data_IF_818819897411
#
_entry.id   IF_818819897411
#
_cell.length_a   1.000
_cell.length_b   1.000
_cell.length_c   1.000
_cell.angle_alpha   90.00
_cell.angle_beta   90.00
_cell.angle_gamma   90.00
#
_symmetry.space_group_name_H-M   'P 1'
#
loop_
_entity.id
_entity.type
_entity.pdbx_description
1 polymer ?
#
# COMPACT_ATOMS: atom_id res chain seq x y z
N UNK A 1 50.71 -7.21 15.21
CA UNK A 1 49.52 -7.08 14.04
C UNK A 1 48.64 -7.99 13.78
N UNK A 2 47.68 -8.38 14.80
CA UNK A 2 47.07 -9.29 14.24
C UNK A 2 45.94 -8.81 13.11
N UNK A 3 45.82 -10.25 12.14
CA UNK A 3 44.94 -9.42 11.06
C UNK A 3 43.22 -9.94 11.29
N UNK A 4 42.68 -9.62 11.29
CA UNK A 4 41.00 -9.81 11.44
C UNK A 4 40.75 -10.63 10.46
N UNK A 5 40.66 -11.98 9.75
CA UNK A 5 39.50 -12.11 9.00
C UNK A 5 37.99 -11.99 9.45
N UNK A 6 37.77 -11.14 8.55
CA UNK A 6 36.62 -11.07 8.00
C UNK A 6 36.17 -12.13 7.75
N UNK A 7 35.11 -13.08 8.57
CA UNK A 7 34.34 -14.28 8.14
C UNK A 7 33.57 -13.86 6.37
N UNK A 8 33.56 -14.88 5.66
CA UNK A 8 32.26 -14.32 4.58
C UNK A 8 31.50 -14.96 5.24
N UNK A 9 29.87 -13.89 4.35
CA UNK A 9 28.36 -14.46 5.12
C UNK A 9 28.50 -15.26 4.04
N UNK A 10 28.59 -16.55 4.35
CA UNK A 10 27.78 -17.71 3.83
C UNK A 10 26.01 -17.21 2.79
N UNK A 11 26.05 -17.05 1.85
CA UNK A 11 25.11 -16.68 0.74
C UNK A 11 24.55 -18.36 0.24
N UNK A 12 23.48 -18.66 1.68
CA UNK A 12 22.81 -19.85 1.55
C UNK A 12 22.01 -19.44 -0.12
N UNK A 13 22.24 -20.56 -0.94
CA UNK A 13 21.62 -21.04 -1.98
C UNK A 13 20.19 -20.82 -1.46
N UNK A 14 19.08 -20.88 -1.42
CA UNK A 14 18.23 -21.19 -1.17
C UNK A 14 17.30 -21.21 -2.71
N UNK A 15 16.53 -22.32 -2.46
CA UNK A 15 15.81 -22.02 -3.63
C UNK A 15 14.38 -21.52 -4.08
N UNK A 16 14.72 -20.05 -4.08
CA UNK A 16 14.53 -19.05 -3.61
C UNK A 16 13.22 -18.41 -3.81
N UNK A 17 12.83 -17.99 -3.14
CA UNK A 17 11.06 -17.30 -3.45
C UNK A 17 11.66 -15.78 -3.99
N UNK A 18 11.99 -15.71 -5.23
CA UNK A 18 12.31 -14.58 -6.06
C UNK A 18 11.26 -13.88 -6.49
N UNK A 19 10.90 -12.58 -7.27
CA UNK A 19 10.03 -12.35 -7.49
C UNK A 19 10.65 -11.71 -8.68
N UNK A 20 9.82 -12.16 -9.94
CA UNK A 20 9.77 -11.50 -11.36
C UNK A 20 10.60 -10.46 -11.49
N UNK A 21 11.52 -10.10 -13.00
CA UNK A 21 11.49 -8.72 -13.31
C UNK A 21 10.38 -7.84 -13.60
N UNK A 22 10.12 -6.36 -13.13
CA UNK A 22 9.07 -5.47 -13.35
C UNK A 22 8.66 -6.05 -15.09
N UNK A 23 7.93 -5.66 -15.55
CA UNK A 23 7.30 -5.40 -16.64
C UNK A 23 6.30 -4.21 -16.77
N UNK A 24 6.18 -3.39 -18.13
CA UNK A 24 5.32 -1.94 -18.16
C UNK A 24 3.81 -2.64 -18.48
N UNK A 25 2.62 -2.47 -17.81
CA UNK A 25 1.75 -2.48 -17.85
C UNK A 25 0.22 -1.14 -17.71
N UNK A 26 -0.31 -1.37 -18.43
CA UNK A 26 -1.87 -0.42 -18.04
C UNK A 26 -3.12 -0.71 -17.39
N UNK A 27 -3.75 0.61 -16.89
CA UNK A 27 -4.77 -0.58 -16.03
C UNK A 27 -5.43 -1.65 -15.89
N UNK A 28 -6.24 -1.57 -17.82
CA UNK A 28 -7.10 -2.69 -18.28
C UNK A 28 -6.52 -4.05 -17.85
N UNK A 29 -4.76 -3.89 -18.74
CA UNK A 29 -4.33 -5.41 -18.64
C UNK A 29 -3.91 -5.84 -17.37
N UNK A 30 -4.00 -4.91 -16.35
CA UNK A 30 -3.63 -5.13 -14.47
C UNK A 30 -4.48 -5.63 -14.38
N UNK A 31 -5.84 -4.81 -14.22
CA UNK A 31 -7.26 -5.46 -13.74
C UNK A 31 -7.70 -6.85 -14.01
N UNK A 32 -7.21 -6.90 -15.03
CA UNK A 32 -7.96 -8.37 -15.64
C UNK A 32 -6.62 -9.18 -15.92
N UNK A 33 -5.54 -9.15 -14.96
CA UNK A 33 -4.08 -10.46 -15.16
C UNK A 33 -4.41 -10.95 -14.26
N UNK A 34 -4.22 -12.38 -14.18
CA UNK A 34 -4.57 -13.79 -13.62
C UNK A 34 -3.23 -14.91 -13.77
N UNK A 35 -2.20 -14.91 -12.92
CA UNK A 35 -0.87 -15.70 -12.71
C UNK A 35 -1.79 -16.82 -11.35
N UNK A 36 -0.67 -17.87 -11.66
CA UNK A 36 -0.85 -18.38 -10.32
C UNK A 36 0.14 -18.46 -9.47
N UNK A 37 1.40 -17.21 -10.01
CA UNK A 37 2.75 -16.94 -9.30
C UNK A 37 2.43 -15.17 -9.18
N UNK A 38 3.21 -14.80 -7.80
CA UNK A 38 3.58 -13.14 -7.90
C UNK A 38 3.36 -13.24 -9.32
N UNK A 39 3.35 -11.62 -9.79
CA UNK A 39 3.72 -10.86 -11.15
C UNK A 39 4.50 -9.25 -10.55
N UNK A 40 5.39 -8.88 -10.93
CA UNK A 40 5.46 -7.49 -10.31
C UNK A 40 5.50 -6.44 -11.85
N UNK A 41 4.98 -4.95 -12.24
CA UNK A 41 4.70 -4.08 -12.97
C UNK A 41 4.80 -2.64 -13.01
N UNK A 42 5.64 -2.33 -13.35
CA UNK A 42 5.98 -0.84 -13.73
C UNK A 42 4.41 -0.33 -14.49
N UNK A 43 3.98 0.65 -13.46
CA UNK A 43 2.26 1.03 -14.16
C UNK A 43 2.55 2.23 -14.77
N UNK A 44 1.88 2.11 -15.96
CA UNK A 44 1.73 3.29 -17.20
C UNK A 44 2.88 3.98 -17.31
N UNK A 45 3.99 2.71 -17.24
CA UNK A 45 5.62 3.54 -17.90
C UNK A 45 6.11 4.25 -17.08
N UNK A 46 5.42 4.99 -15.84
CA UNK A 46 5.73 5.93 -14.57
C UNK A 46 6.87 5.53 -13.99
N UNK A 47 7.58 4.91 -13.78
CA UNK A 47 9.19 4.32 -12.87
C UNK A 47 9.09 4.44 -11.87
N UNK A 48 7.44 5.47 -11.34
CA UNK A 48 7.57 5.87 -9.53
C UNK A 48 6.48 4.62 -8.98
N UNK A 49 6.07 4.45 -9.60
CA UNK A 49 4.97 3.06 -9.06
C UNK A 49 5.18 1.75 -10.00
N UNK A 50 5.72 1.14 -8.87
CA UNK A 50 5.90 0.14 -9.27
C UNK A 50 4.99 -0.92 -7.92
N UNK A 51 4.18 -2.46 -8.80
CA UNK A 51 3.05 -3.01 -8.35
C UNK A 51 3.84 -4.59 -8.23
N UNK A 52 3.11 -5.25 -7.18
CA UNK A 52 3.30 -6.35 -7.10
C UNK A 52 1.92 -7.13 -6.74
N UNK A 53 1.82 -7.94 -7.87
CA UNK A 53 0.42 -8.24 -7.95
C UNK A 53 0.33 -9.89 -7.20
N UNK A 54 -0.67 -9.98 -6.13
CA UNK A 54 -0.49 -11.43 -5.74
C UNK A 54 -1.58 -12.52 -6.37
N UNK A 55 -1.15 -13.83 -6.35
CA UNK A 55 -2.27 -14.57 -6.64
C UNK A 55 -3.29 -14.91 -5.42
N UNK A 56 -2.61 -14.91 -4.00
CA UNK A 56 -3.49 -14.96 -2.80
C UNK A 56 -2.80 -14.06 -1.77
N UNK A 57 -4.01 -13.83 -0.95
CA UNK A 57 -3.72 -12.69 0.08
C UNK A 57 -2.82 -13.02 1.05
N UNK A 58 -2.90 -14.99 1.44
CA UNK A 58 -1.88 -14.76 2.18
C UNK A 58 -0.45 -15.12 2.11
N UNK A 59 0.33 -14.83 0.45
CA UNK A 59 1.46 -14.77 0.01
C UNK A 59 1.86 -13.02 -0.06
N UNK A 60 0.38 -12.25 -0.10
CA UNK A 60 0.64 -10.87 0.02
C UNK A 60 0.88 -10.38 1.34
N UNK A 61 0.45 -10.96 2.70
CA UNK A 61 0.26 -10.82 3.83
C UNK A 61 2.06 -11.83 4.46
N UNK A 62 2.39 -12.79 4.09
CA UNK A 62 3.23 -13.00 4.26
C UNK A 62 4.87 -11.89 4.02
N UNK A 63 4.19 -11.04 2.77
CA UNK A 63 5.46 -10.09 2.53
C UNK A 63 5.43 -8.90 3.27
N UNK A 64 3.85 -8.37 3.42
CA UNK A 64 3.66 -7.08 3.94
C UNK A 64 3.19 -6.84 5.27
N UNK A 65 2.85 -7.98 6.07
CA UNK A 65 1.96 -7.83 7.63
C UNK A 65 2.52 -7.09 8.68
N UNK A 66 4.13 -7.51 8.78
CA UNK A 66 5.18 -6.41 9.32
C UNK A 66 5.02 -5.05 8.69
N UNK A 67 5.14 -4.91 7.39
CA UNK A 67 4.98 -3.51 7.11
C UNK A 67 3.50 -2.47 7.48
N UNK A 68 2.95 -3.14 7.48
CA UNK A 68 1.14 -2.39 7.56
C UNK A 68 1.45 -2.30 9.26
N UNK A 69 1.68 -3.26 9.61
CA UNK A 69 1.72 -3.05 11.37
C UNK A 69 2.59 -2.27 11.82
N UNK A 70 3.38 -1.76 11.19
CA UNK A 70 4.87 -0.81 11.45
C UNK A 70 4.16 0.64 11.08
N UNK A 71 3.33 0.61 10.05
CA UNK A 71 3.19 2.23 9.08
C UNK A 71 1.42 2.16 9.22
N UNK A 72 1.16 1.69 9.01
CA UNK A 72 -0.63 1.85 8.96
C UNK A 72 -1.47 1.82 10.35
N UNK A 73 -1.10 0.69 11.13
CA UNK A 73 -1.55 0.53 12.36
C UNK A 73 -1.83 1.19 13.17
N UNK A 74 -2.89 1.61 14.29
CA UNK A 74 -2.68 2.42 15.30
C UNK A 74 -2.62 0.85 15.95
N UNK A 75 -1.92 1.00 16.87
CA UNK A 75 -1.75 -0.28 18.62
C UNK A 75 -0.18 -1.12 18.24
N UNK A 76 0.23 -1.10 17.09
CA UNK A 76 2.01 -1.49 17.17
C UNK A 76 2.78 -0.31 17.16
N UNK A 77 4.16 -0.95 17.82
CA UNK A 77 5.20 0.01 17.85
C UNK A 77 5.53 0.50 16.98
N UNK A 78 6.10 2.19 16.39
CA UNK A 78 6.44 2.49 15.81
C UNK A 78 8.01 2.84 15.43
N UNK A 79 8.54 2.12 16.55
CA UNK A 79 10.59 2.11 16.67
C UNK A 79 10.84 1.00 16.69
N UNK A 80 9.98 -0.11 15.79
CA UNK A 80 10.57 -1.22 16.23
C UNK A 80 9.69 -2.33 15.39
N UNK A 81 10.50 -3.11 14.81
CA UNK A 81 9.40 -4.43 13.97
C UNK A 81 9.48 -4.92 15.42
N UNK A 82 7.87 -5.86 14.97
CA UNK A 82 7.51 -6.93 15.51
C UNK A 82 7.75 -8.23 14.76
N UNK A 83 8.51 -8.84 16.17
CA UNK A 83 8.65 -10.38 15.28
C UNK A 83 7.36 -11.52 14.93
N UNK A 84 7.45 -13.09 14.59
CA UNK A 84 6.55 -13.94 14.09
C UNK A 84 5.41 -13.80 15.22
N UNK A 85 6.01 -13.80 16.46
CA UNK A 85 5.08 -14.38 17.34
C UNK A 85 3.99 -12.71 17.77
N UNK A 86 4.80 -12.27 17.97
CA UNK A 86 3.88 -10.81 18.24
C UNK A 86 3.18 -10.72 16.99
N UNK A 87 3.74 -10.30 15.93
CA UNK A 87 2.84 -10.05 14.85
C UNK A 87 1.80 -10.84 14.71
N UNK A 88 1.42 -12.13 15.05
CA UNK A 88 0.39 -13.02 15.16
C UNK A 88 -0.44 -12.44 15.65
N UNK A 89 -0.04 -12.54 17.58
CA UNK A 89 -0.91 -11.42 18.64
C UNK A 89 -1.78 -10.61 17.97
N UNK A 90 -0.58 -9.44 17.33
CA UNK A 90 -1.15 -8.26 16.76
C UNK A 90 -2.45 -8.37 15.92
N UNK A 91 -2.16 -9.14 14.87
CA UNK A 91 -3.46 -9.59 13.96
C UNK A 91 -4.69 -10.42 14.77
N UNK A 92 -4.39 -11.09 15.40
CA UNK A 92 -5.60 -11.50 16.26
C UNK A 92 -6.35 -10.79 17.11
N UNK A 93 -5.47 -9.49 17.76
CA UNK A 93 -6.30 -8.50 19.09
C UNK A 93 -6.99 -7.53 17.80
N UNK A 94 -6.74 -7.37 16.05
CA UNK A 94 -7.20 -6.39 15.73
C UNK A 94 -8.50 -7.25 15.26
N UNK A 95 -8.52 -8.59 15.41
CA UNK A 95 -9.74 -9.17 14.68
C UNK A 95 -9.38 -9.87 13.33
N UNK A 96 -8.43 -9.50 12.57
CA UNK A 96 -7.78 -10.29 11.30
C UNK A 96 -7.38 -11.40 11.73
N UNK A 97 -6.53 -11.84 10.34
CA UNK A 97 -6.12 -12.75 9.79
C UNK A 97 -4.50 -12.62 9.27
N UNK A 98 -3.90 -12.93 9.16
CA UNK A 98 -2.49 -13.14 8.57
C UNK A 98 -2.74 -12.72 6.79
N UNK A 99 -3.92 -13.11 5.91
CA UNK A 99 -4.46 -12.77 4.72
C UNK A 99 -5.05 -11.77 4.81
N UNK A 100 -5.67 -11.14 5.91
CA UNK A 100 -6.61 -9.82 6.17
C UNK A 100 -6.45 -8.89 6.38
N UNK A 101 -4.98 -8.91 6.76
CA UNK A 101 -4.54 -7.67 7.25
C UNK A 101 -3.56 -6.56 6.13
N UNK A 102 -2.75 -6.94 5.70
CA UNK A 102 -2.52 -6.42 4.57
C UNK A 102 -3.61 -6.81 2.97
N UNK A 103 -4.99 -5.99 3.07
CA UNK A 103 -5.70 -6.26 1.93
C UNK A 103 -5.68 -5.28 0.93
N UNK A 104 -4.76 -5.17 -0.10
CA UNK A 104 -4.28 -4.02 -0.81
C UNK A 104 -4.11 -2.67 0.25
N UNK A 105 -2.43 -2.39 -0.14
CA UNK A 105 -1.70 -1.19 0.26
C UNK A 105 -1.05 -0.85 -0.45
N UNK A 106 -0.58 0.26 -0.05
CA UNK A 106 0.82 1.67 -0.89
C UNK A 106 1.78 1.72 0.34
N UNK A 107 2.90 1.89 -0.21
CA UNK A 107 3.91 1.99 0.48
C UNK A 107 5.05 2.63 -0.16
N UNK A 108 5.22 3.82 0.70
CA UNK A 108 6.97 4.76 -0.14
C UNK A 108 7.75 3.69 0.19
N UNK A 109 8.86 3.85 -0.79
CA UNK A 109 10.33 3.32 -0.84
C UNK A 109 11.22 3.98 0.60
N UNK A 110 10.39 5.32 0.88
CA UNK A 110 11.54 5.67 2.57
C UNK A 110 10.50 4.45 3.37
N UNK A 111 9.47 4.97 3.60
CA UNK A 111 9.05 3.52 4.78
C UNK A 111 9.51 2.34 4.59
N UNK A 112 9.36 1.33 3.78
CA UNK A 112 9.93 -0.04 3.04
C UNK A 112 11.80 0.37 4.02
N UNK A 113 12.46 1.23 3.90
CA UNK A 113 13.87 1.19 4.37
C UNK A 113 13.84 1.59 5.38
N UNK A 114 12.89 2.55 6.73
CA UNK A 114 12.57 2.37 7.60
C UNK A 114 12.39 1.01 8.50
N UNK A 115 11.42 0.35 7.44
CA UNK A 115 11.75 -1.28 8.08
C UNK A 115 12.36 -2.12 8.49
N UNK A 116 12.90 -1.88 6.82
CA UNK A 116 14.42 -2.45 6.42
C UNK A 116 15.62 -2.40 7.62
N UNK A 117 15.80 -1.19 8.09
CA UNK A 117 17.03 -0.52 9.24
C UNK A 117 16.32 -1.18 10.54
N UNK A 118 14.98 -0.79 11.16
CA UNK A 118 14.12 -1.08 12.11
C UNK A 118 14.61 -3.18 12.38
N UNK A 119 14.23 -3.40 10.73
CA UNK A 119 14.18 -4.75 11.46
C UNK A 119 15.84 -5.70 11.95
N UNK A 120 16.75 -4.75 10.46
CA UNK A 120 18.39 -5.37 11.38
C UNK A 120 18.92 -4.74 12.62
N UNK A 121 18.25 -3.54 12.85
CA UNK A 121 18.79 -3.53 14.32
C UNK A 121 17.79 -4.11 15.46
N UNK A 122 16.90 -4.55 15.19
CA UNK A 122 16.08 -4.93 15.97
C UNK A 122 16.57 -6.89 16.31
N UNK A 123 17.29 -7.20 15.39
CA UNK A 123 17.75 -8.90 14.53
C UNK A 123 16.68 -9.62 14.20
N UNK A 124 15.52 -9.07 13.77
CA UNK A 124 14.51 -9.29 13.22
C UNK A 124 14.95 -10.34 12.00
N UNK A 125 14.73 -11.46 12.51
CA UNK A 125 14.78 -12.53 10.84
C UNK A 125 13.42 -11.89 10.06
N UNK A 126 14.03 -11.96 8.97
CA UNK A 126 13.14 -11.36 7.88
C UNK A 126 12.83 -12.76 7.06
N UNK A 127 11.48 -13.02 6.66
CA UNK A 127 10.87 -14.03 5.74
C UNK A 127 11.62 -14.12 4.79
N UNK A 128 11.35 -15.09 3.95
CA UNK A 128 12.06 -15.18 1.97
C UNK A 128 11.26 -13.90 1.44
N UNK A 129 9.91 -14.09 1.61
CA UNK A 129 9.14 -12.86 1.14
C UNK A 129 9.59 -11.46 1.10
N UNK A 130 10.27 -11.05 2.21
CA UNK A 130 10.48 -9.95 3.14
C UNK A 130 12.24 -9.46 2.31
N UNK A 131 12.91 -10.47 2.42
CA UNK A 131 14.18 -10.52 1.96
C UNK A 131 13.69 -10.30 0.26
N UNK A 132 13.10 -10.95 -0.52
CA UNK A 132 12.78 -11.19 -2.13
C UNK A 132 12.49 -9.34 -2.61
N UNK A 133 11.54 -8.57 -1.19
CA UNK A 133 10.81 -7.33 -1.39
C UNK A 133 12.14 -6.67 -1.51
N UNK A 134 12.92 -6.56 -0.40
CA UNK A 134 14.36 -6.22 0.12
C UNK A 134 15.55 -5.94 -1.38
N UNK A 135 15.24 -7.20 -1.99
CA UNK A 135 16.49 -7.19 -2.85
C UNK A 135 15.63 -6.73 -4.45
N UNK A 136 14.41 -6.84 -4.58
CA UNK A 136 13.69 -6.48 -5.57
C UNK A 136 13.65 -4.97 -5.71
N UNK A 137 13.92 -4.34 -4.67
CA UNK A 137 14.14 -2.68 -4.16
C UNK A 137 15.29 -2.58 -4.34
N UNK A 138 16.11 -3.06 -4.32
CA UNK A 138 17.85 -2.72 -4.52
C UNK A 138 18.17 -3.13 -6.12
N UNK A 139 17.94 -4.11 -6.60
CA UNK A 139 18.02 -3.87 -8.01
C UNK A 139 17.51 -3.38 -8.87
N UNK A 140 16.26 -2.90 -8.65
CA UNK A 140 15.37 -1.56 -9.27
C UNK A 140 16.26 -0.26 -8.96
N UNK A 141 17.58 -0.39 -8.09
CA UNK A 141 17.91 1.33 -7.72
C UNK A 141 17.08 1.81 -7.19
N UNK A 142 16.09 1.56 -6.51
CA UNK A 142 15.26 2.11 -5.65
C UNK A 142 15.48 2.27 -4.16
N UNK A 143 16.38 1.35 -3.78
CA UNK A 143 16.77 1.24 -2.52
C UNK A 143 18.36 1.19 -2.43
N UNK A 144 19.68 1.42 -1.57
CA UNK A 144 20.56 1.43 -1.37
C UNK A 144 21.11 0.61 -0.21
N UNK A 145 22.27 -0.69 0.05
CA UNK A 145 22.74 -0.50 1.32
C UNK A 145 24.15 0.63 1.14
N UNK A 146 24.04 1.14 2.11
CA UNK A 146 25.54 2.61 2.37
C UNK A 146 25.74 2.23 3.73
N UNK A 147 27.45 2.28 4.02
CA UNK A 147 27.66 2.10 4.99
C UNK A 147 26.85 1.33 6.27
N UNK A 148 26.67 0.09 5.89
CA UNK A 148 25.71 -0.08 6.98
C UNK A 148 24.41 -0.21 7.17
N UNK A 149 24.02 0.82 6.78
CA UNK A 149 22.37 0.76 6.67
C UNK A 149 21.52 1.33 5.10
N UNK A 150 20.53 0.97 5.03
CA UNK A 150 19.68 1.24 3.83
C UNK A 150 19.40 2.23 3.89
N UNK A 151 19.22 2.74 2.41
CA UNK A 151 19.39 4.41 2.05
C UNK A 151 17.63 4.38 0.96
N UNK A 152 16.78 5.36 1.29
CA UNK A 152 16.25 5.27 -0.22
C UNK A 152 16.92 6.35 -1.63
N UNK A 153 16.74 5.63 -2.56
CA UNK A 153 17.56 5.99 -3.68
C UNK A 153 16.19 6.79 -4.31
N UNK A 154 15.40 6.49 -4.51
CA UNK A 154 13.99 7.12 -4.60
C UNK A 154 12.92 7.15 -4.14
N UNK A 155 12.64 8.14 -2.78
CA UNK A 155 11.92 8.01 -1.40
C UNK A 155 10.73 8.19 -2.10
N UNK A 156 10.45 8.79 -2.85
CA UNK A 156 9.07 8.86 -3.12
C UNK A 156 8.29 7.89 -4.37
N UNK A 157 8.92 6.92 -4.74
CA UNK A 157 8.64 5.75 -5.02
C UNK A 157 7.95 4.79 -4.44
N UNK A 158 6.33 4.77 -4.80
CA UNK A 158 5.21 3.64 -4.40
C UNK A 158 5.45 2.14 -4.64
N UNK A 159 5.75 1.44 -3.62
CA UNK A 159 5.06 0.00 -3.79
C UNK A 159 3.50 -0.61 -3.60
N UNK A 160 2.81 -0.80 -4.78
CA UNK A 160 1.46 -0.94 -4.70
C UNK A 160 1.75 -2.70 -4.34
N UNK A 161 0.74 -3.15 -3.38
CA UNK A 161 0.14 -4.59 -3.04
C UNK A 161 -1.10 -4.92 -3.31
N UNK A 162 -1.38 -5.93 -4.51
CA UNK A 162 -2.39 -6.10 -4.69
C UNK A 162 -3.59 -7.31 -5.42
N UNK A 163 -4.18 -7.93 -4.41
CA UNK A 163 -4.49 -9.39 -4.47
C UNK A 163 -5.25 -9.42 -6.30
N UNK A 164 -5.03 -10.71 -7.01
CA UNK A 164 -5.63 -11.14 -7.99
C UNK A 164 -6.83 -11.36 -7.51
N UNK A 165 -7.99 -11.43 -8.53
CA UNK A 165 -9.48 -11.88 -8.31
C UNK A 165 -9.25 -13.79 -8.10
N UNK A 166 -9.95 -14.12 -7.22
CA UNK A 166 -9.71 -15.63 -6.74
C UNK A 166 -10.69 -16.30 -5.99
N UNK A 167 -11.16 -17.59 -6.29
CA UNK A 167 -12.33 -18.19 -5.48
C UNK A 167 -12.34 -18.17 -3.92
N UNK A 168 -10.88 -17.47 -3.26
CA UNK A 168 -10.96 -17.91 -2.02
C UNK A 168 -10.01 -19.65 -2.02
N UNK A 169 -10.03 -19.98 -0.74
CA UNK A 169 -9.29 -21.19 -0.27
C UNK A 169 -9.45 -21.32 1.25
N UNK A 170 -8.86 -22.92 1.41
CA UNK A 170 -8.85 -22.51 3.58
C UNK A 170 -7.72 -22.07 3.69
N UNK A 171 -8.37 -21.04 4.53
CA UNK A 171 -8.00 -19.69 5.57
C UNK A 171 -7.21 -18.35 4.80
N UNK A 172 -7.79 -18.70 3.00
CA UNK A 172 -7.84 -17.25 2.00
C UNK A 172 -9.34 -16.91 2.03
N UNK A 173 -10.07 -15.72 2.14
CA UNK A 173 -11.24 -15.42 1.84
C UNK A 173 -10.95 -14.91 0.05
N UNK A 174 -12.02 -15.22 -0.42
CA UNK A 174 -12.60 -14.52 -2.21
C UNK A 174 -12.20 -13.25 -2.02
N UNK A 175 -11.29 -12.97 -3.18
CA UNK A 175 -11.27 -11.53 -3.69
C UNK A 175 -11.96 -11.72 -5.39
N UNK A 176 -13.35 -11.03 -5.19
CA UNK A 176 -14.17 -10.99 -6.35
C UNK A 176 -13.82 -9.76 -7.31
N UNK A 177 -14.34 -9.78 -8.54
CA UNK A 177 -14.06 -8.64 -9.66
C UNK A 177 -13.65 -7.70 -8.88
N UNK A 178 -15.35 -7.19 -7.92
CA UNK A 178 -15.49 -5.93 -7.33
C UNK A 178 -14.56 -5.30 -6.96
N UNK A 179 -13.87 -6.53 -5.71
CA UNK A 179 -13.42 -6.60 -4.73
C UNK A 179 -12.14 -5.63 -5.45
N UNK A 180 -11.27 -6.69 -6.53
CA UNK A 180 -9.92 -6.14 -7.09
C UNK A 180 -10.24 -5.14 -7.49
N UNK A 181 -11.62 -4.53 -8.22
CA UNK A 181 -11.28 -3.81 -8.98
C UNK A 181 -11.27 -2.18 -8.32
N UNK A 182 -12.40 -2.07 -6.96
CA UNK A 182 -12.19 -1.52 -5.93
C UNK A 182 -10.45 -0.98 -5.44
N UNK A 183 -9.85 -2.01 -5.03
CA UNK A 183 -8.60 -1.82 -4.11
C UNK A 183 -7.61 -1.52 -5.61
N UNK A 184 -7.69 -1.76 -6.95
CA UNK A 184 -7.03 -1.64 -7.81
C UNK A 184 -6.83 0.12 -7.68
N UNK A 185 -8.37 0.56 -8.02
CA UNK A 185 -8.22 1.94 -8.22
C UNK A 185 -8.17 3.13 -6.94
N UNK A 186 -8.44 2.13 -5.84
CA UNK A 186 -7.79 3.25 -4.32
C UNK A 186 -6.46 3.31 -4.62
N UNK A 187 -6.09 1.96 -4.67
CA UNK A 187 -4.10 1.81 -4.44
C UNK A 187 -3.32 3.04 -5.56
N UNK A 188 -3.78 3.05 -7.03
CA UNK A 188 -3.67 3.71 -8.04
C UNK A 188 -3.75 5.14 -7.53
N UNK A 189 -4.54 5.77 -6.83
CA UNK A 189 -5.05 6.97 -6.53
C UNK A 189 -4.35 7.61 -5.52
N UNK A 190 -3.65 6.32 -4.29
CA UNK A 190 -2.75 6.77 -3.52
C UNK A 190 -1.40 7.15 -4.67
N UNK A 191 -1.02 6.30 -5.06
CA UNK A 191 0.90 6.31 -6.09
C UNK A 191 0.25 7.56 -7.01
N UNK A 192 -0.84 8.07 -7.30
CA UNK A 192 -0.49 9.10 -8.13
C UNK A 192 -0.61 10.32 -7.09
N UNK A 193 -1.41 10.41 -6.02
CA UNK A 193 -1.17 11.58 -5.02
C UNK A 193 0.23 11.88 -4.46
N UNK A 194 1.01 10.45 -4.09
CA UNK A 194 2.46 10.67 -4.27
C UNK A 194 3.35 10.99 -5.65
N UNK A 195 2.99 10.46 -6.52
CA UNK A 195 3.73 10.67 -7.55
C UNK A 195 3.54 12.16 -8.28
N UNK A 196 2.17 12.52 -8.54
CA UNK A 196 1.61 13.70 -9.26
C UNK A 196 1.87 15.14 -8.15
N UNK A 197 2.38 15.60 -8.29
CA UNK A 197 2.54 16.86 -7.50
C UNK A 197 1.20 17.74 -7.40
N UNK A 198 1.12 17.82 -9.14
CA UNK A 198 -0.27 18.86 -9.58
C UNK A 198 -1.39 17.80 -8.79
N UNK A 199 -1.72 16.59 -9.16
CA UNK A 199 -2.76 16.08 -8.66
C UNK A 199 -2.83 16.32 -6.63
N UNK A 200 -1.50 15.68 -6.37
CA UNK A 200 -1.56 16.26 -4.46
C UNK A 200 -1.61 17.48 -4.20
N UNK A 201 -1.19 18.73 -5.07
CA UNK A 201 -1.80 19.96 -4.51
C UNK A 201 -3.15 20.51 -4.89
N UNK A 202 -4.23 19.82 -5.79
CA UNK A 202 -5.03 19.90 -5.78
C UNK A 202 -6.30 18.92 -5.22
N UNK A 203 -5.88 17.51 -4.73
CA UNK A 203 -6.60 16.67 -3.61
C UNK A 203 -6.44 18.13 -2.11
N UNK A 204 -5.08 18.93 -1.71
CA UNK A 204 -5.18 19.41 -0.75
C UNK A 204 -5.47 20.84 -0.87
N UNK A 205 -6.14 21.05 -1.87
CA UNK A 205 -7.11 22.27 -2.08
C UNK A 205 -8.45 22.09 -1.96
N UNK A 206 -8.88 20.86 -2.58
CA UNK A 206 -10.37 20.46 -2.70
C UNK A 206 -10.57 20.23 -0.43
N UNK A 207 -9.71 19.33 0.29
CA UNK A 207 -9.63 19.31 0.85
C UNK A 207 -10.03 20.67 2.00
N UNK A 208 -8.96 21.78 2.03
CA UNK A 208 -8.87 23.12 2.99
C UNK A 208 -10.11 23.64 1.95
N UNK A 209 -10.46 24.41 1.25
CA UNK A 209 -11.23 24.59 -0.17
C UNK A 209 -12.33 24.43 -0.41
N UNK A 210 -12.59 23.38 -0.63
CA UNK A 210 -13.96 22.88 -1.10
C UNK A 210 -14.64 22.37 -0.19
N UNK A 211 -14.29 20.90 1.26
CA UNK A 211 -14.92 20.43 1.86
C UNK A 211 -15.43 21.83 2.88
N UNK A 212 -16.36 21.10 3.52
CA UNK A 212 -16.89 22.34 5.12
C UNK A 212 -16.01 21.19 5.80
N UNK A 213 -15.92 22.21 7.49
CA UNK A 213 -15.31 21.32 8.62
C UNK A 213 -16.26 20.25 8.93
N UNK A 214 -17.77 20.46 8.85
CA UNK A 214 -18.54 19.05 9.08
C UNK A 214 -18.00 17.70 7.98
N UNK A 215 -17.92 18.10 7.06
CA UNK A 215 -17.53 17.04 5.87
C UNK A 215 -15.93 16.81 6.36
N UNK A 216 -14.62 17.21 6.54
CA UNK A 216 -13.87 16.50 7.15
C UNK A 216 -13.66 16.04 8.19
N UNK A 217 -14.58 16.41 8.93
CA UNK A 217 -14.76 16.09 10.54
C UNK A 217 -15.67 14.86 10.43
N UNK A 218 -16.78 14.44 9.22
CA UNK A 218 -17.26 13.20 9.65
C UNK A 218 -16.04 12.45 8.40
N UNK A 219 -15.18 12.40 7.56
CA UNK A 219 -13.82 12.18 6.93
C UNK A 219 -13.07 11.31 8.02
N UNK A 220 -12.27 12.44 8.45
CA UNK A 220 -11.75 12.13 9.53
C UNK A 220 -12.30 10.73 11.16
N UNK A 221 -13.63 10.90 11.20
CA UNK A 221 -14.12 9.97 12.33
C UNK A 221 -14.50 8.72 11.55
N UNK A 222 -14.59 8.67 10.19
CA UNK A 222 -14.87 7.57 8.83
C UNK A 222 -13.76 6.50 9.50
N UNK A 223 -12.16 7.43 8.52
CA UNK A 223 -11.02 6.90 8.68
C UNK A 223 -10.42 6.66 10.32
N UNK A 224 -10.49 7.45 11.26
CA UNK A 224 -10.29 6.98 12.54
C UNK A 224 -10.93 5.56 12.75
N UNK A 225 -11.93 5.24 12.77
CA UNK A 225 -12.59 3.86 12.94
C UNK A 225 -12.36 2.69 12.27
N UNK A 226 -11.23 3.19 11.22
CA UNK A 226 -10.59 2.09 10.39
C UNK A 226 -9.19 2.32 10.71
N UNK A 227 -8.89 2.27 11.88
CA UNK A 227 -7.35 2.93 12.55
C UNK A 227 -6.42 3.84 12.08
N UNK A 228 -7.01 4.72 11.32
CA UNK A 228 -5.99 5.58 10.61
C UNK A 228 -5.96 6.72 11.23
N UNK A 229 -4.84 7.18 11.70
CA UNK A 229 -4.40 8.36 12.65
C UNK A 229 -5.25 9.98 12.33
N UNK A 230 -6.34 10.28 12.85
CA UNK A 230 -6.78 11.71 12.74
C UNK A 230 -6.22 12.94 12.58
N UNK A 231 -4.81 13.26 13.04
CA UNK A 231 -4.33 13.69 13.65
C UNK A 231 -3.14 14.34 12.23
N UNK A 232 -2.40 13.24 11.74
CA UNK A 232 -2.36 12.67 9.95
C UNK A 232 -2.87 13.80 9.06
N UNK A 233 -2.61 14.75 8.96
CA UNK A 233 -3.75 15.73 8.17
C UNK A 233 -3.21 15.42 6.43
N UNK A 234 -2.31 14.76 6.04
CA UNK A 234 -1.69 15.02 4.70
C UNK A 234 -2.72 13.45 4.58
N UNK A 235 -2.28 12.16 5.19
CA UNK A 235 -2.92 10.80 5.34
C UNK A 235 -5.02 10.91 5.17
N UNK A 236 -5.18 11.98 5.94
CA UNK A 236 -6.77 12.38 6.08
C UNK A 236 -7.06 12.74 4.16
N UNK A 237 -6.38 13.38 4.09
CA UNK A 237 -6.32 14.07 2.84
C UNK A 237 -6.10 13.03 1.61
N UNK A 238 -5.14 12.35 1.51
CA UNK A 238 -4.81 11.13 0.72
C UNK A 238 -5.73 10.20 0.74
N UNK A 239 -6.35 9.67 1.81
CA UNK A 239 -7.79 8.78 2.19
C UNK A 239 -8.84 8.96 1.57
N UNK A 240 -9.29 10.49 1.87
CA UNK A 240 -10.36 10.88 1.28
C UNK A 240 -10.65 11.25 0.39
N UNK A 241 -9.84 11.36 -0.63
CA UNK A 241 -9.88 11.42 -2.62
C UNK A 241 -10.36 9.92 -2.55
N UNK A 242 -9.40 9.02 -2.28
CA UNK A 242 -9.45 7.54 -2.41
C UNK A 242 -10.90 6.81 -2.26
N UNK A 243 -11.22 7.10 -0.99
CA UNK A 243 -12.35 6.94 -0.81
C UNK A 243 -13.89 7.27 -1.28
N UNK A 244 -13.63 8.99 -1.56
CA UNK A 244 -14.62 9.84 -2.10
C UNK A 244 -14.79 9.33 -4.08
N UNK A 245 -13.58 9.06 -4.34
CA UNK A 245 -13.54 8.89 -6.05
C UNK A 245 -13.22 7.34 -6.52
N UNK A 246 -12.57 6.47 -6.10
CA UNK A 246 -12.23 5.30 -6.16
C UNK A 246 -11.99 4.31 -5.45
N UNK A 247 -13.23 4.18 -4.48
CA UNK A 247 -13.70 2.89 -3.90
C UNK A 247 -15.29 3.13 -4.10
N UNK A 248 -15.45 2.19 -5.93
CA UNK A 248 -17.02 2.18 -5.99
C UNK A 248 -17.85 0.80 -5.63
N UNK A 249 -17.17 0.09 -4.50
CA UNK A 249 -18.01 -0.99 -3.82
C UNK A 249 -18.41 0.14 -2.31
N UNK A 250 -19.88 0.06 -2.66
CA UNK A 250 -20.74 0.56 -1.30
C UNK A 250 -20.44 0.13 0.05
N UNK A 251 -20.19 -1.53 -0.04
CA UNK A 251 -19.86 -1.89 0.66
C UNK A 251 -18.60 -1.35 1.29
N UNK A 252 -17.57 -1.21 1.21
CA UNK A 252 -16.23 0.28 1.47
C UNK A 252 -16.22 1.45 1.78
N UNK A 253 -17.37 1.97 1.06
CA UNK A 253 -17.71 3.24 0.81
C UNK A 253 -18.78 3.79 0.56
N UNK A 254 -19.69 4.36 1.61
CA UNK A 254 -21.05 4.88 0.95
C UNK A 254 -21.12 6.10 1.76
N UNK A 255 -22.17 7.02 1.21
CA UNK A 255 -22.57 8.30 2.02
C UNK A 255 -23.17 8.34 3.36
N UNK A 256 -23.53 6.99 4.19
CA UNK A 256 -23.98 6.49 5.20
C UNK A 256 -22.80 6.31 6.11
N UNK A 257 -21.81 5.62 6.09
CA UNK A 257 -20.85 5.29 6.56
C UNK A 257 -19.86 6.35 7.04
N UNK A 258 -19.94 7.69 6.55
CA UNK A 258 -19.47 9.11 6.64
C UNK A 258 -20.53 10.01 7.55
N UNK A 259 -21.99 9.57 7.60
CA UNK A 259 -22.96 10.37 7.94
C UNK A 259 -23.20 11.49 7.19
N UNK A 260 -23.31 11.13 5.70
CA UNK A 260 -23.79 11.98 4.85
C UNK A 260 -25.37 11.87 3.82
N UNK A 261 -25.97 12.65 2.98
CA UNK A 261 -26.45 12.23 1.89
C UNK A 261 -26.04 11.82 1.19
N UNK A 262 -26.51 10.98 0.15
CA UNK A 262 -25.71 10.37 -0.99
C UNK A 262 -25.64 11.30 -1.94
N UNK A 263 -26.56 12.74 -1.81
CA UNK A 263 -26.39 13.62 -2.86
C UNK A 263 -25.82 14.50 -2.60
N UNK A 264 -25.42 14.60 -1.07
CA UNK A 264 -23.92 15.87 -0.81
C UNK A 264 -22.74 14.66 -1.31
N UNK A 265 -22.68 13.58 -1.30
CA UNK A 265 -21.23 12.40 -1.64
C UNK A 265 -21.20 12.73 -3.55
N UNK A 266 -22.70 12.98 -4.04
CA UNK A 266 -22.60 12.82 -5.60
C UNK A 266 -22.15 14.55 -5.46
N UNK A 267 -22.64 15.38 -4.59
CA UNK A 267 -22.38 16.56 -5.32
C UNK A 267 -20.50 17.09 -4.57
N UNK A 268 -19.86 16.14 -3.64
CA UNK A 268 -18.55 16.49 -3.65
C UNK A 268 -17.56 15.85 -4.69
N UNK A 269 -18.37 14.59 -5.54
CA UNK A 269 -17.62 13.94 -6.47
C UNK A 269 -18.05 14.85 -7.31
N UNK A 270 -19.01 15.38 -7.98
CA UNK A 270 -18.78 16.20 -9.16
C UNK A 270 -18.00 17.45 -9.15
N UNK A 271 -17.93 18.52 -7.69
CA UNK A 271 -16.74 19.27 -7.89
C UNK A 271 -15.58 19.10 -7.72
N UNK A 272 -15.15 17.73 -7.20
CA UNK A 272 -13.69 17.50 -7.15
C UNK A 272 -13.67 17.41 -8.92
N UNK A 273 -14.61 16.50 -9.80
CA UNK A 273 -14.04 16.42 -11.17
C UNK A 273 -14.21 17.59 -12.35
N UNK A 274 -14.96 18.88 -11.61
CA UNK A 274 -15.24 19.79 -12.10
C UNK A 274 -13.79 20.59 -12.11
N UNK A 275 -13.28 20.66 -10.86
CA UNK A 275 -11.92 21.17 -10.86
C UNK A 275 -10.89 20.98 -11.54
N UNK A 276 -10.47 19.45 -11.54
CA UNK A 276 -9.58 18.98 -12.39
C UNK A 276 -9.97 17.50 -13.43
N UNK A 277 -9.57 18.51 -14.53
CA UNK A 277 -10.20 17.60 -16.05
C UNK A 277 -9.24 16.06 -16.14
N UNK A 278 -7.97 16.74 -15.78
CA UNK A 278 -6.40 15.60 -16.12
C UNK A 278 -6.88 14.05 -15.02
N UNK A 279 -7.95 14.29 -14.12
CA UNK A 279 -7.36 13.86 -12.97
C UNK A 279 -7.28 12.11 -13.63
N UNK A 280 -6.14 11.30 -12.52
CA UNK A 280 -5.83 10.35 -13.12
C UNK A 280 -6.44 9.17 -13.25
N UNK A 281 -7.29 9.10 -12.78
CA UNK A 281 -8.59 7.59 -13.68
C UNK A 281 -9.73 8.05 -13.87
N UNK A 282 -9.89 9.48 -13.72
CA UNK A 282 -11.59 10.20 -14.57
C UNK A 282 -12.14 9.20 -15.99
N UNK A 283 -11.21 9.09 -16.84
CA UNK A 283 -11.53 7.56 -17.94
C UNK A 283 -12.31 6.82 -17.21
N UNK A 284 -11.96 5.85 -16.05
CA UNK A 284 -11.93 5.04 -15.90
C UNK A 284 -13.32 4.55 -15.03
N UNK A 285 -13.91 5.54 -15.60
CA UNK A 285 -15.49 6.07 -14.59
C UNK A 285 -16.14 6.02 -15.84
N UNK A 286 -16.07 6.12 -17.01
CA UNK A 286 -17.35 6.01 -18.34
C UNK A 286 -17.77 4.75 -18.38
#
# INVERSE_FOLDING_TARGET
MGWLALAPFALAQDDGYALPAAQGIDYTTLLNNRNDKVSVFDYGGRSLILIIDFPTLAEQGSMFNRVVALIERIGAPRERVLNNDELAQFIRSVGKTGATLAYGNDFLVAELVVFFNLADMGGIQLTVQEVALRQLLIDRRLMALRNGFYQAVTPQAVVLSLPQENTGGPGNPPVSALARRTILMHEISHAEYYTNPLYANYCRQFWRNVLTENQRTAFRGFLSRSSYNPDHEEMMINETQAYLLYTPDARAFNAKLIGLKDKEVEDLRARFWGGFPDAPLAELRR
#
